data_IF_876576911727
#
_entry.id   IF_876576911727
#
_cell.length_a   1.000
_cell.length_b   1.000
_cell.length_c   1.000
_cell.angle_alpha   90.00
_cell.angle_beta   90.00
_cell.angle_gamma   90.00
#
_symmetry.space_group_name_H-M   'P 1'
#
loop_
_entity.id
_entity.type
_entity.pdbx_description
1 polymer ?
#
# COMPACT_ATOMS: atom_id res chain seq x y z
N UNK A 1 -18.18 -14.34 0.01
CA UNK A 1 -17.50 -14.87 1.28
C UNK A 1 -18.16 -14.45 2.51
N UNK A 2 -18.46 -14.90 3.71
CA UNK A 2 -18.63 -14.37 4.84
C UNK A 2 -17.73 -13.52 5.56
N UNK A 3 -17.60 -12.39 5.81
CA UNK A 3 -16.40 -11.95 6.62
C UNK A 3 -16.46 -10.71 7.10
N UNK A 4 -16.05 -11.40 8.72
CA UNK A 4 -16.21 -10.75 10.10
C UNK A 4 -15.34 -9.34 10.15
N UNK A 5 -15.44 -7.98 10.35
CA UNK A 5 -14.66 -7.80 11.01
C UNK A 5 -14.94 -6.88 12.33
N UNK A 6 -13.61 -7.08 12.61
CA UNK A 6 -13.59 -6.43 14.26
C UNK A 6 -12.81 -5.21 14.60
N UNK A 7 -13.37 -3.65 14.53
CA UNK A 7 -13.07 -2.53 14.87
C UNK A 7 -13.82 -2.09 13.88
N UNK A 8 -14.92 -0.76 13.98
CA UNK A 8 -15.49 -0.04 12.77
C UNK A 8 -14.39 1.25 12.70
N UNK A 9 -13.33 1.15 13.28
CA UNK A 9 -12.26 2.35 13.28
C UNK A 9 -11.70 2.47 11.50
N UNK A 10 -10.90 3.37 11.77
CA UNK A 10 -10.75 3.62 9.94
C UNK A 10 -10.16 2.64 9.30
N UNK A 11 -8.84 1.77 9.81
CA UNK A 11 -9.02 0.73 8.97
C UNK A 11 -10.46 -0.65 8.66
N UNK A 12 -10.72 -0.68 9.43
CA UNK A 12 -11.83 -1.65 9.27
C UNK A 12 -13.10 -0.94 8.70
N UNK A 13 -13.73 0.39 9.05
CA UNK A 13 -14.01 1.14 8.32
C UNK A 13 -14.09 1.22 7.13
N UNK A 14 -12.82 1.61 5.88
CA UNK A 14 -12.60 1.41 5.23
C UNK A 14 -12.41 0.21 4.69
N UNK A 15 -12.09 -1.32 5.11
CA UNK A 15 -12.10 -2.36 4.66
C UNK A 15 -13.27 -2.73 4.61
N UNK A 16 -14.23 -2.43 5.54
CA UNK A 16 -15.48 -2.67 5.12
C UNK A 16 -16.42 -1.97 3.60
N UNK A 17 -16.01 -0.73 3.87
CA UNK A 17 -16.48 0.14 2.41
C UNK A 17 -15.94 -0.71 1.15
N UNK A 18 -14.93 -0.86 1.02
CA UNK A 18 -13.84 -1.98 -0.17
C UNK A 18 -15.00 -3.48 -0.48
N UNK A 19 -14.81 -3.73 0.53
CA UNK A 19 -15.70 -5.12 0.24
C UNK A 19 -17.02 -5.50 0.45
N UNK A 20 -17.63 -4.34 0.95
CA UNK A 20 -19.33 -3.88 0.78
C UNK A 20 -19.55 -3.66 -0.94
N UNK A 21 -18.57 -3.19 -1.77
CA UNK A 21 -18.94 -3.06 -3.01
C UNK A 21 -19.00 -4.40 -4.15
N UNK A 22 -18.48 -5.26 -3.52
CA UNK A 22 -18.24 -6.64 -3.56
C UNK A 22 -18.86 -7.82 -3.47
N UNK A 23 -19.30 -8.76 -3.84
CA UNK A 23 -20.37 -9.70 -3.33
C UNK A 23 -19.75 -10.34 -2.35
N UNK A 24 -19.66 -10.00 -1.18
CA UNK A 24 -19.33 -10.41 0.21
C UNK A 24 -20.23 -9.69 1.12
N UNK A 25 -20.74 -11.03 2.11
CA UNK A 25 -21.08 -11.26 3.60
C UNK A 25 -20.65 -10.52 4.28
N UNK A 26 -21.13 -9.00 4.80
CA UNK A 26 -20.54 -8.48 5.84
C UNK A 26 -20.58 -8.19 7.19
N UNK A 27 -19.95 -8.71 8.30
CA UNK A 27 -20.11 -8.49 9.52
C UNK A 27 -19.40 -7.50 10.47
N UNK A 28 -19.84 -6.06 10.39
CA UNK A 28 -18.48 -5.06 11.38
C UNK A 28 -19.01 -5.18 12.93
N UNK A 29 -18.24 -5.53 13.73
CA UNK A 29 -18.32 -5.57 15.01
C UNK A 29 -17.16 -4.40 15.95
N UNK A 30 -17.99 -3.79 16.70
CA UNK A 30 -17.66 -2.50 17.32
C UNK A 30 -18.09 -2.56 18.72
N UNK A 31 -17.30 -1.91 19.73
CA UNK A 31 -18.04 -1.57 21.10
C UNK A 31 -18.43 -0.11 21.21
N UNK A 32 -18.30 0.80 20.31
CA UNK A 32 -18.98 2.07 19.75
C UNK A 32 -20.08 2.36 18.66
N UNK A 33 -21.54 2.04 19.04
CA UNK A 33 -22.91 1.91 18.57
C UNK A 33 -22.68 2.67 17.32
N UNK A 34 -22.26 4.39 17.78
CA UNK A 34 -21.92 5.40 17.18
C UNK A 34 -21.36 5.63 15.33
N UNK A 35 -20.66 4.43 15.62
CA UNK A 35 -19.63 4.15 14.54
C UNK A 35 -20.49 3.35 13.75
N UNK A 36 -21.00 2.38 14.20
CA UNK A 36 -21.43 1.32 13.90
C UNK A 36 -22.77 1.48 12.53
N UNK A 37 -23.34 2.63 13.21
CA UNK A 37 -24.52 2.90 12.99
C UNK A 37 -23.82 4.03 11.64
N UNK A 38 -22.81 5.28 11.68
CA UNK A 38 -22.90 5.63 10.62
C UNK A 38 -21.97 4.45 9.48
N UNK A 39 -21.64 3.77 9.86
CA UNK A 39 -21.30 2.51 9.04
C UNK A 39 -22.59 1.15 7.81
N UNK A 40 -23.33 1.37 9.26
CA UNK A 40 -24.48 0.28 8.77
C UNK A 40 -25.80 1.20 7.69
N UNK A 41 -25.37 3.33 8.49
CA UNK A 41 -26.57 3.75 7.20
C UNK A 41 -26.00 3.75 5.73
N UNK A 42 -24.48 3.82 5.39
CA UNK A 42 -23.77 4.10 4.21
C UNK A 42 -23.79 2.69 3.64
N UNK A 43 -23.35 1.71 3.78
CA UNK A 43 -23.23 0.39 3.23
C UNK A 43 -24.34 -0.78 3.55
N UNK A 44 -24.10 -1.81 3.16
CA UNK A 44 -25.05 -2.72 3.38
C UNK A 44 -24.60 -4.00 3.63
N UNK A 45 -24.15 -3.36 4.95
CA UNK A 45 -23.38 -4.68 5.97
C UNK A 45 -24.19 -4.77 7.36
N UNK A 46 -24.31 -6.15 7.73
CA UNK A 46 -24.19 -6.17 9.06
C UNK A 46 -24.09 -5.43 10.17
N UNK A 47 -24.33 -4.82 11.09
CA UNK A 47 -23.85 -4.41 12.23
C UNK A 47 -23.68 -5.07 14.14
N UNK A 48 -22.59 -5.75 14.58
CA UNK A 48 -22.88 -6.14 15.92
C UNK A 48 -22.15 -5.00 16.68
N UNK A 49 -22.72 -4.34 18.01
CA UNK A 49 -22.23 -4.12 19.28
C UNK A 49 -21.56 -4.89 19.99
N UNK A 50 -20.54 -4.87 20.18
CA UNK A 50 -19.70 -5.78 21.44
C UNK A 50 -18.55 -5.78 21.46
N UNK A 51 -17.63 -6.57 22.57
CA UNK A 51 -16.30 -6.74 22.35
C UNK A 51 -16.40 -8.00 21.29
N UNK A 52 -15.27 -7.73 20.57
CA UNK A 52 -15.20 -8.62 19.29
C UNK A 52 -14.04 -10.30 20.11
N UNK A 53 -13.26 -9.91 21.10
CA UNK A 53 -13.17 -10.96 21.86
C UNK A 53 -14.15 -12.04 22.51
N UNK A 54 -15.20 -11.62 22.72
CA UNK A 54 -16.49 -12.49 23.23
C UNK A 54 -16.98 -13.52 22.56
N UNK A 55 -17.06 -15.00 22.79
CA UNK A 55 -17.45 -16.01 22.61
C UNK A 55 -18.82 -15.31 21.70
N UNK A 56 -19.88 -14.92 22.14
CA UNK A 56 -21.00 -14.84 22.44
C UNK A 56 -21.45 -13.20 21.45
N UNK A 57 -20.30 -12.49 21.45
CA UNK A 57 -20.49 -11.60 20.30
C UNK A 57 -20.44 -12.25 19.12
N UNK A 58 -18.97 -12.58 19.13
CA UNK A 58 -18.49 -13.34 17.72
C UNK A 58 -19.54 -14.30 16.66
N UNK A 59 -20.39 -15.32 17.96
CA UNK A 59 -21.33 -16.13 17.04
C UNK A 59 -22.50 -15.15 16.99
N UNK A 60 -22.87 -13.78 17.36
CA UNK A 60 -23.81 -13.00 16.68
C UNK A 60 -23.69 -12.26 15.74
N UNK A 61 -22.51 -12.33 15.43
CA UNK A 61 -21.76 -11.75 14.01
C UNK A 61 -21.76 -13.11 13.24
N UNK A 62 -21.89 -14.22 13.22
CA UNK A 62 -21.94 -15.01 12.10
C UNK A 62 -21.05 -16.11 12.37
N UNK A 63 -19.93 -16.14 13.62
CA UNK A 63 -19.20 -16.76 13.46
C UNK A 63 -19.47 -18.39 13.15
N UNK A 64 -20.42 -18.84 13.47
CA UNK A 64 -20.34 -20.56 13.39
C UNK A 64 -20.38 -20.62 11.88
N UNK A 65 -20.13 -19.74 10.82
CA UNK A 65 -20.32 -20.13 9.46
C UNK A 65 -19.57 -18.48 8.49
N UNK A 66 -18.46 -18.36 9.28
CA UNK A 66 -17.82 -17.06 8.78
C UNK A 66 -16.53 -17.88 8.07
N UNK A 67 -16.09 -17.50 7.23
CA UNK A 67 -15.31 -17.88 6.21
C UNK A 67 -13.88 -17.32 6.94
N UNK A 68 -14.03 -16.50 6.91
CA UNK A 68 -12.90 -15.32 7.71
C UNK A 68 -13.40 -14.24 8.68
N UNK A 69 -12.40 -14.20 9.73
CA UNK A 69 -12.21 -13.04 10.70
C UNK A 69 -10.88 -12.23 10.53
N UNK A 70 -11.32 -10.88 10.22
CA UNK A 70 -10.28 -9.37 10.53
C UNK A 70 -10.73 -9.10 11.52
N UNK A 71 -9.54 -8.84 12.84
CA UNK A 71 -9.28 -8.71 13.86
C UNK A 71 -8.49 -7.00 13.34
N UNK A 72 -8.41 -5.91 13.51
CA UNK A 72 -8.44 -4.55 13.47
C UNK A 72 -8.29 -3.43 14.40
N UNK A 73 -9.20 -3.92 15.62
CA UNK A 73 -9.20 -3.25 16.90
C UNK A 73 -8.09 -2.41 17.00
N UNK A 74 -8.36 -1.53 17.93
CA UNK A 74 -6.86 -0.80 18.70
C UNK A 74 -6.06 -1.62 19.55
N UNK A 75 -6.62 -2.69 19.94
CA UNK A 75 -5.89 -3.51 21.22
C UNK A 75 -5.01 -4.98 20.21
N UNK A 76 -3.93 -4.91 20.49
CA UNK A 76 -3.41 -6.03 20.14
C UNK A 76 -4.03 -7.65 20.77
N UNK A 77 -3.49 -7.31 22.17
CA UNK A 77 -4.37 -8.40 22.95
C UNK A 77 -5.85 -9.10 22.52
N UNK A 78 -6.67 -8.15 22.05
CA UNK A 78 -8.12 -8.11 21.58
C UNK A 78 -8.23 -9.13 20.43
N UNK A 79 -7.63 -8.49 19.65
CA UNK A 79 -7.12 -8.74 18.32
C UNK A 79 -6.82 -10.78 18.27
N UNK A 80 -5.52 -10.64 19.21
CA UNK A 80 -5.24 -11.88 19.21
C UNK A 80 -5.82 -13.24 19.66
N UNK A 81 -7.15 -12.89 20.61
CA UNK A 81 -7.78 -13.56 21.64
C UNK A 81 -9.13 -13.56 20.74
N UNK A 82 -9.67 -12.54 19.91
CA UNK A 82 -10.74 -12.88 19.06
C UNK A 82 -10.18 -14.14 17.76
N UNK A 83 -9.41 -14.19 17.34
CA UNK A 83 -8.53 -14.92 16.36
C UNK A 83 -8.52 -16.28 16.87
N UNK A 84 -7.89 -16.76 18.54
CA UNK A 84 -8.01 -17.98 19.17
C UNK A 84 -9.33 -18.54 19.71
N UNK A 85 -10.75 -17.58 19.82
CA UNK A 85 -11.50 -17.60 19.94
C UNK A 85 -12.43 -18.33 18.49
N UNK A 86 -12.14 -17.84 17.72
CA UNK A 86 -12.55 -18.39 15.91
C UNK A 86 -11.83 -19.11 15.77
N UNK A 87 -10.64 -19.49 15.85
CA UNK A 87 -10.27 -20.94 15.75
C UNK A 87 -10.68 -22.37 16.63
N UNK A 88 -10.81 -21.83 17.81
CA UNK A 88 -11.30 -22.70 19.22
C UNK A 88 -12.62 -23.39 18.97
N UNK A 89 -13.26 -22.16 18.70
CA UNK A 89 -14.92 -22.53 18.80
C UNK A 89 -15.44 -22.81 17.56
N UNK A 90 -15.02 -21.88 16.38
CA UNK A 90 -16.34 -21.43 15.57
C UNK A 90 -14.86 -22.34 14.08
N UNK A 91 -13.71 -22.74 14.40
CA UNK A 91 -13.51 -23.43 13.62
C UNK A 91 -13.21 -22.23 12.32
N UNK A 92 -13.22 -20.86 12.32
CA UNK A 92 -12.88 -20.26 11.12
C UNK A 92 -11.72 -20.62 10.36
N UNK A 93 -11.81 -20.55 9.23
CA UNK A 93 -10.72 -21.07 8.19
C UNK A 93 -9.40 -19.91 8.26
N UNK A 94 -9.86 -18.66 7.73
CA UNK A 94 -8.75 -17.50 7.60
C UNK A 94 -9.05 -16.67 9.44
N UNK A 95 -7.86 -15.90 9.47
CA UNK A 95 -7.51 -15.02 10.60
C UNK A 95 -6.80 -14.13 10.34
N UNK A 96 -7.20 -13.46 10.93
CA UNK A 96 -6.31 -11.96 10.01
C UNK A 96 -6.00 -11.50 11.49
N UNK A 97 -4.85 -10.80 11.80
CA UNK A 97 -4.73 -9.99 13.37
C UNK A 97 -4.18 -8.60 13.24
N UNK A 98 -4.26 -7.55 13.43
CA UNK A 98 -3.30 -6.44 13.68
C UNK A 98 -2.74 -6.08 14.74
N UNK A 99 -1.42 -6.24 14.68
CA UNK A 99 -0.39 -6.73 15.78
C UNK A 99 0.49 -5.33 15.73
N UNK A 100 0.87 -4.26 16.54
CA UNK A 100 1.47 -3.27 16.34
C UNK A 100 2.63 -3.69 17.08
N UNK A 101 2.74 -3.96 18.25
CA UNK A 101 3.83 -4.11 19.18
C UNK A 101 4.88 -5.11 18.99
N UNK A 102 6.09 -4.32 18.73
CA UNK A 102 7.33 -5.33 18.68
C UNK A 102 7.22 -6.67 18.89
N UNK A 103 7.58 -6.05 20.47
CA UNK A 103 7.72 -7.55 21.09
C UNK A 103 7.10 -8.72 20.82
N UNK A 104 5.70 -8.68 20.00
CA UNK A 104 5.37 -9.48 19.78
C UNK A 104 5.15 -9.93 18.08
N UNK A 105 5.88 -9.19 17.33
CA UNK A 105 6.22 -9.86 15.90
C UNK A 105 7.23 -10.31 15.96
N UNK A 106 8.57 -10.10 16.60
CA UNK A 106 9.74 -10.77 17.00
C UNK A 106 9.52 -12.18 17.38
N UNK A 107 8.30 -12.62 17.40
CA UNK A 107 8.22 -13.75 18.53
C UNK A 107 7.31 -14.80 17.66
N UNK A 108 7.50 -15.20 16.24
CA UNK A 108 6.77 -16.13 14.96
C UNK A 108 6.17 -17.14 15.94
N UNK A 109 6.85 -18.06 16.97
CA UNK A 109 6.27 -19.25 17.74
C UNK A 109 5.39 -18.75 18.58
N UNK A 110 4.76 -17.77 18.71
CA UNK A 110 3.61 -17.84 19.38
C UNK A 110 2.00 -17.10 18.13
N UNK A 111 2.48 -17.10 16.87
CA UNK A 111 1.27 -17.44 16.12
C UNK A 111 0.97 -18.64 15.29
N UNK A 112 1.18 -19.40 15.88
CA UNK A 112 0.81 -20.95 15.17
C UNK A 112 -0.52 -21.31 16.21
N UNK A 113 -0.82 -22.73 15.15
CA UNK A 113 -2.23 -23.20 15.59
C UNK A 113 -2.10 -24.11 17.24
N UNK A 114 -0.98 -24.40 17.53
CA UNK A 114 -0.59 -24.97 18.82
C UNK A 114 -0.72 -23.45 19.56
N UNK A 115 -0.22 -22.19 18.97
CA UNK A 115 -0.30 -21.01 20.41
C UNK A 115 -1.64 -20.41 19.99
N UNK A 116 -1.28 -19.08 19.19
CA UNK A 116 -2.25 -17.77 18.78
C UNK A 116 -2.57 -18.17 17.65
N UNK A 117 -3.43 -18.63 17.14
CA UNK A 117 -3.90 -19.46 15.68
C UNK A 117 -3.85 -17.88 15.04
N UNK A 118 -3.59 -17.06 14.43
CA UNK A 118 -3.32 -16.19 13.38
C UNK A 118 -2.67 -16.44 12.27
N UNK A 119 -3.34 -16.59 10.88
CA UNK A 119 -3.04 -17.02 9.52
C UNK A 119 -2.30 -16.02 9.16
N UNK A 120 -2.56 -14.58 9.14
CA UNK A 120 -2.04 -13.45 9.14
C UNK A 120 -1.72 -12.49 9.73
N UNK A 121 -0.57 -11.93 10.10
CA UNK A 121 -0.35 -10.57 10.68
C UNK A 121 0.03 -9.79 9.98
N UNK A 122 -0.56 -8.21 10.28
CA UNK A 122 -0.72 -7.30 9.91
C UNK A 122 -0.19 -6.02 10.61
N UNK A 123 0.75 -5.50 10.39
CA UNK A 123 1.51 -4.20 10.99
C UNK A 123 1.53 -2.75 10.22
N UNK A 124 0.68 -1.98 10.85
CA UNK A 124 0.00 -0.82 9.65
C UNK A 124 1.22 0.00 9.52
N UNK A 125 2.04 0.48 10.88
CA UNK A 125 3.50 0.77 10.95
C UNK A 125 4.45 0.38 10.06
N UNK A 126 4.73 -0.84 9.67
CA UNK A 126 5.68 -1.81 9.38
C UNK A 126 5.41 -1.29 7.94
N UNK A 127 4.11 -1.57 7.43
CA UNK A 127 3.50 -1.24 5.99
C UNK A 127 3.94 0.11 5.30
N UNK A 128 3.49 1.06 6.20
CA UNK A 128 3.92 2.50 5.97
C UNK A 128 5.31 2.89 5.95
N UNK A 129 6.32 2.21 7.11
CA UNK A 129 7.76 2.37 7.49
C UNK A 129 8.24 1.77 6.12
N UNK A 130 7.94 0.43 5.47
CA UNK A 130 8.54 -0.05 4.19
C UNK A 130 7.74 0.91 2.70
N UNK A 131 6.71 1.73 2.66
CA UNK A 131 6.21 2.08 1.90
C UNK A 131 7.24 3.49 1.41
N UNK A 132 7.59 4.57 3.08
CA UNK A 132 8.46 5.59 2.93
C UNK A 132 9.64 5.38 2.43
N UNK A 133 10.10 4.38 3.24
CA UNK A 133 11.75 4.10 2.57
C UNK A 133 11.56 3.56 1.29
N UNK A 134 11.10 3.54 0.57
CA UNK A 134 10.64 3.48 -0.67
C UNK A 134 11.16 4.21 -1.59
N UNK A 135 10.25 5.07 -1.32
CA UNK A 135 10.14 6.72 -1.68
C UNK A 135 11.11 7.20 -1.43
N UNK A 136 12.27 7.14 -0.28
CA UNK A 136 13.11 7.89 -0.08
C UNK A 136 14.31 7.24 -1.31
N UNK A 137 14.47 6.04 -1.66
CA UNK A 137 15.36 5.41 -2.54
C UNK A 137 14.79 6.06 -3.48
N UNK A 138 13.76 5.76 -3.90
CA UNK A 138 13.52 6.56 -5.63
C UNK A 138 13.34 7.85 -5.63
N UNK A 139 14.33 9.47 -5.32
CA UNK A 139 13.76 10.52 -5.19
C UNK A 139 13.06 10.79 -6.74
N UNK A 140 12.12 11.26 -6.11
CA UNK A 140 11.00 12.25 -7.15
C UNK A 140 9.83 10.84 -7.65
N UNK A 141 10.04 9.85 -7.31
CA UNK A 141 8.81 9.23 -7.21
C UNK A 141 7.99 9.72 -6.35
N UNK A 142 6.44 9.02 -7.19
CA UNK A 142 5.13 9.43 -6.19
C UNK A 142 4.34 8.36 -5.45
N UNK A 143 4.94 6.72 -6.18
CA UNK A 143 4.65 5.74 -5.40
C UNK A 143 5.40 4.67 -5.76
N UNK A 144 6.35 3.76 -5.43
CA UNK A 144 7.11 2.65 -5.75
C UNK A 144 6.46 1.20 -5.03
N UNK A 145 6.21 0.48 -5.58
CA UNK A 145 5.67 -1.02 -5.68
C UNK A 145 6.64 -1.80 -5.83
N UNK A 146 6.50 -2.96 -5.29
CA UNK A 146 7.50 -4.36 -5.50
C UNK A 146 6.42 -5.43 -5.90
N UNK A 147 6.82 -6.33 -7.05
CA UNK A 147 6.24 -7.53 -7.65
C UNK A 147 7.06 -8.22 -7.60
N UNK A 148 6.73 -9.49 -7.17
CA UNK A 148 7.45 -10.84 -6.94
C UNK A 148 9.18 -10.34 -6.42
N UNK A 149 8.99 -10.50 -4.99
CA UNK A 149 9.85 -9.80 -4.07
C UNK A 149 10.87 -9.24 -4.54
N UNK A 150 10.38 -8.20 -5.43
CA UNK A 150 10.88 -6.76 -5.55
C UNK A 150 12.12 -7.39 -7.29
N UNK A 151 11.56 -8.02 -8.02
CA UNK A 151 12.15 -8.21 -8.96
C UNK A 151 11.87 -7.42 -10.25
N UNK A 152 10.46 -7.43 -10.10
CA UNK A 152 9.73 -6.09 -11.26
C UNK A 152 9.35 -5.02 -9.95
N UNK A 153 9.06 -3.57 -10.56
CA UNK A 153 8.64 -2.94 -9.63
C UNK A 153 7.89 -1.86 -10.56
N UNK A 154 6.78 -1.53 -10.47
CA UNK A 154 5.78 -0.40 -10.28
C UNK A 154 5.80 0.56 -9.97
N UNK A 155 6.34 2.17 -10.93
CA UNK A 155 6.56 3.44 -9.87
C UNK A 155 5.91 4.20 -10.90
N UNK A 156 4.97 5.04 -9.78
CA UNK A 156 4.42 6.21 -10.35
C UNK A 156 5.39 7.22 -10.32
N UNK A 157 5.04 8.30 -11.55
CA UNK A 157 6.45 9.56 -11.46
C UNK A 157 5.40 10.89 -12.69
N UNK A 158 5.56 12.02 -11.51
CA UNK A 158 5.01 12.86 -12.39
C UNK A 158 5.90 13.50 -13.60
N UNK A 159 5.03 13.70 -14.55
CA UNK A 159 5.45 14.40 -15.90
C UNK A 159 6.34 15.63 -16.09
N UNK A 160 7.38 15.96 -15.99
CA UNK A 160 7.65 17.44 -15.95
C UNK A 160 7.86 17.99 -17.34
N UNK A 161 7.70 19.13 -17.26
CA UNK A 161 7.77 19.87 -18.97
C UNK A 161 9.75 19.69 -18.75
N UNK A 162 9.85 19.48 -19.94
CA UNK A 162 11.56 19.01 -20.38
C UNK A 162 12.03 17.52 -20.22
N UNK A 163 10.76 16.65 -19.77
CA UNK A 163 11.32 15.46 -19.90
C UNK A 163 11.40 14.80 -21.44
N UNK A 164 12.33 13.80 -21.70
CA UNK A 164 12.54 13.27 -22.85
C UNK A 164 10.93 12.89 -23.67
N UNK A 165 10.19 12.03 -23.27
CA UNK A 165 9.22 11.47 -23.27
C UNK A 165 7.66 12.31 -23.28
N UNK A 166 7.73 13.70 -22.33
CA UNK A 166 6.89 14.05 -22.44
C UNK A 166 6.53 15.68 -23.36
N UNK A 167 5.50 14.97 -24.12
CA UNK A 167 4.84 15.96 -25.27
C UNK A 167 5.17 14.99 -26.58
N UNK A 168 5.70 13.39 -26.27
CA UNK A 168 5.43 12.35 -27.05
C UNK A 168 4.57 11.25 -27.17
N UNK A 169 4.55 10.12 -28.09
CA UNK A 169 3.52 9.37 -27.77
C UNK A 169 4.33 8.18 -26.98
N UNK A 170 3.79 7.30 -26.69
CA UNK A 170 4.04 6.03 -25.99
C UNK A 170 4.70 5.04 -26.43
N UNK A 171 4.51 5.01 -27.77
CA UNK A 171 5.28 4.00 -28.78
C UNK A 171 6.30 4.42 -28.97
N UNK A 172 6.85 5.66 -28.93
CA UNK A 172 8.48 6.30 -29.20
C UNK A 172 9.12 5.99 -27.91
N UNK A 173 8.88 5.27 -26.62
CA UNK A 173 9.59 4.79 -25.79
C UNK A 173 10.74 3.66 -25.95
N UNK A 174 10.46 3.01 -26.48
CA UNK A 174 11.36 1.94 -27.03
C UNK A 174 12.50 2.37 -27.89
N UNK A 175 12.05 3.71 -28.82
CA UNK A 175 13.04 4.47 -29.71
C UNK A 175 13.83 5.15 -28.82
N UNK A 176 13.63 5.75 -27.51
CA UNK A 176 14.47 6.18 -26.71
C UNK A 176 15.15 4.96 -25.69
N UNK A 177 14.77 4.48 -25.39
CA UNK A 177 15.26 3.22 -24.33
C UNK A 177 15.32 1.73 -25.03
N UNK A 178 16.45 1.67 -26.47
CA UNK A 178 15.91 0.37 -26.67
C UNK A 178 16.69 -1.19 -26.10
N UNK A 179 17.33 -0.70 -25.29
CA UNK A 179 17.73 -1.58 -24.10
C UNK A 179 16.93 -1.91 -22.60
N UNK A 180 15.81 -1.43 -22.71
CA UNK A 180 14.82 -1.53 -21.67
C UNK A 180 13.51 -1.54 -21.82
N UNK A 181 13.05 -2.52 -21.47
CA UNK A 181 11.74 -2.86 -21.97
C UNK A 181 10.91 -2.73 -20.31
N UNK A 182 10.13 -1.89 -20.53
CA UNK A 182 8.90 -0.72 -20.34
C UNK A 182 7.67 -0.93 -20.27
N UNK A 183 6.61 -0.81 -19.87
CA UNK A 183 5.62 -1.15 -19.91
C UNK A 183 4.32 0.24 -19.25
N UNK A 184 4.00 1.42 -19.89
CA UNK A 184 3.15 2.13 -18.95
C UNK A 184 1.82 1.84 -18.41
N UNK A 185 1.67 1.59 -17.45
CA UNK A 185 0.27 0.71 -16.68
C UNK A 185 -0.86 1.38 -16.59
N UNK A 186 -0.59 2.88 -16.30
CA UNK A 186 -1.83 3.79 -16.40
C UNK A 186 -1.10 5.34 -16.27
N UNK A 187 -2.45 5.99 -16.95
CA UNK A 187 -2.09 7.25 -16.63
C UNK A 187 -3.24 7.98 -15.89
N UNK A 188 -3.01 8.87 -15.43
CA UNK A 188 -4.10 10.00 -14.26
C UNK A 188 -2.98 11.42 -15.20
N UNK A 189 -4.43 12.14 -16.14
CA UNK A 189 -4.37 13.43 -16.12
C UNK A 189 -5.82 14.10 -15.76
N UNK A 190 -5.07 15.25 -14.58
CA UNK A 190 -6.05 16.10 -13.69
C UNK A 190 -7.29 15.30 -13.72
N UNK A 191 -6.87 14.06 -12.23
CA UNK A 191 -7.53 13.25 -11.60
C UNK A 191 -8.14 12.23 -12.19
N UNK A 192 -8.22 11.73 -13.43
CA UNK A 192 -9.01 11.01 -14.41
C UNK A 192 -7.98 10.31 -15.21
N UNK A 193 -8.13 8.93 -14.68
CA UNK A 193 -7.25 7.84 -15.51
C UNK A 193 -7.47 7.58 -17.48
N UNK A 194 -6.18 7.62 -17.59
CA UNK A 194 -6.24 7.18 -19.15
C UNK A 194 -5.49 5.97 -19.80
N UNK A 195 -6.56 5.07 -20.03
CA UNK A 195 -5.61 4.06 -20.74
C UNK A 195 -4.60 4.10 -21.33
N UNK A 196 -3.35 3.70 -21.38
CA UNK A 196 -2.37 4.07 -21.65
C UNK A 196 -2.38 2.89 -23.65
N UNK A 197 -2.21 3.78 -24.64
CA UNK A 197 -2.28 3.50 -26.22
C UNK A 197 -1.01 3.83 -26.31
N UNK A 198 -0.41 3.39 -27.74
CA UNK A 198 0.61 3.38 -28.41
C UNK A 198 0.92 4.69 -29.08
N UNK A 199 -0.67 5.42 -29.35
CA UNK A 199 -0.50 6.82 -29.55
C UNK A 199 -0.64 7.83 -28.62
N UNK A 200 -1.32 7.21 -27.51
CA UNK A 200 -1.28 8.18 -25.98
C UNK A 200 -0.11 9.36 -26.39
N UNK A 201 0.01 10.48 -26.08
CA UNK A 201 0.71 11.33 -25.47
C UNK A 201 0.99 12.08 -24.36
N UNK A 202 1.90 11.48 -23.71
CA UNK A 202 2.23 12.64 -22.06
C UNK A 202 2.44 13.76 -22.02
N UNK A 203 1.64 13.92 -21.21
CA UNK A 203 1.18 15.93 -21.20
C UNK A 203 2.29 15.94 -19.70
N UNK A 204 2.66 17.32 -19.75
CA UNK A 204 3.39 17.91 -18.56
C UNK A 204 2.02 17.64 -17.56
N UNK A 205 2.66 17.55 -16.06
CA UNK A 205 1.47 17.44 -14.99
C UNK A 205 0.89 16.14 -14.92
N UNK A 206 1.07 15.08 -15.79
CA UNK A 206 0.54 13.28 -16.06
C UNK A 206 1.15 12.76 -14.89
N UNK A 207 0.33 11.94 -13.73
CA UNK A 207 1.24 10.87 -13.14
C UNK A 207 0.99 9.53 -13.92
N UNK A 208 2.44 9.04 -14.40
CA UNK A 208 2.26 7.61 -15.01
C UNK A 208 2.82 6.81 -13.98
N UNK A 209 2.09 5.62 -14.21
CA UNK A 209 2.58 4.66 -13.53
C UNK A 209 3.38 3.57 -14.72
N UNK A 210 4.34 3.28 -14.51
CA UNK A 210 5.39 2.36 -15.45
C UNK A 210 5.51 1.14 -14.64
N UNK A 211 5.82 -0.37 -15.13
CA UNK A 211 6.66 -1.26 -14.91
C UNK A 211 7.55 -1.72 -15.22
N UNK A 212 8.61 -2.06 -14.52
CA UNK A 212 9.91 -2.61 -15.52
C UNK A 212 10.70 -3.24 -14.19
N UNK A 213 11.80 -4.10 -14.97
CA UNK A 213 12.73 -4.59 -13.73
C UNK A 213 13.50 -3.41 -12.94
N UNK A 214 13.67 -3.83 -11.75
CA UNK A 214 14.09 -3.15 -10.97
C UNK A 214 15.38 -2.22 -11.18
N UNK A 215 16.25 -3.19 -12.18
CA UNK A 215 17.49 -2.55 -12.47
C UNK A 215 17.21 -0.92 -13.62
N UNK A 216 16.22 -1.38 -13.99
CA UNK A 216 15.94 -0.33 -15.06
C UNK A 216 14.88 0.91 -14.30
N UNK A 217 14.34 0.92 -13.49
CA UNK A 217 13.40 1.85 -13.11
C UNK A 217 13.82 3.29 -13.13
N UNK A 218 15.12 3.79 -12.45
CA UNK A 218 16.03 5.02 -12.55
C UNK A 218 15.80 4.80 -14.04
N UNK A 219 16.90 4.47 -15.00
CA UNK A 219 16.92 4.81 -16.94
C UNK A 219 14.90 5.37 -16.87
N UNK A 220 14.04 4.54 -16.87
CA UNK A 220 12.77 4.97 -16.40
C UNK A 220 11.76 6.53 -16.64
N UNK A 221 12.56 6.29 -15.42
CA UNK A 221 12.16 8.01 -14.53
C UNK A 221 12.67 8.60 -15.35
N UNK A 222 14.33 8.68 -15.54
CA UNK A 222 14.78 9.76 -16.92
C UNK A 222 13.88 10.26 -17.86
N UNK A 223 13.46 9.38 -18.12
CA UNK A 223 12.86 9.76 -19.57
C UNK A 223 11.52 10.53 -18.99
N UNK A 224 10.92 10.63 -17.94
CA UNK A 224 9.55 11.16 -17.84
C UNK A 224 9.70 12.67 -17.05
N UNK A 225 10.68 13.14 -16.35
CA UNK A 225 11.85 14.02 -15.74
C UNK A 225 12.92 13.97 -15.44
N UNK A 226 13.73 14.88 -15.07
CA UNK A 226 15.15 15.31 -15.03
C UNK A 226 15.55 14.36 -13.07
N UNK A 227 16.32 13.62 -13.54
CA UNK A 227 16.36 12.34 -12.15
C UNK A 227 16.87 13.57 -10.75
N UNK A 228 16.14 13.54 -10.01
CA UNK A 228 17.03 14.28 -8.99
C UNK A 228 18.01 13.43 -8.35
N UNK A 229 18.72 14.53 -7.71
CA UNK A 229 19.96 13.66 -6.84
C UNK A 229 19.36 12.79 -5.26
N UNK A 230 20.35 11.98 -5.31
CA UNK A 230 20.44 11.29 -4.07
C UNK A 230 19.83 11.83 -2.51
N UNK A 231 18.66 11.75 -2.01
CA UNK A 231 18.78 12.36 -0.57
C UNK A 231 19.95 11.68 0.12
N UNK A 232 19.94 12.41 1.45
CA UNK A 232 21.32 12.81 1.92
C UNK A 232 20.83 12.68 3.68
N UNK A 233 19.66 13.71 3.84
CA UNK A 233 19.90 14.58 4.95
C UNK A 233 18.31 14.04 5.34
N UNK A 234 17.27 13.61 5.52
CA UNK A 234 16.31 13.75 6.81
C UNK A 234 16.09 13.46 7.90
N UNK A 235 15.10 14.77 7.88
CA UNK A 235 14.10 15.05 8.98
C UNK A 235 13.08 14.61 9.41
N UNK A 236 12.84 14.10 10.77
CA UNK A 236 11.50 13.01 11.08
C UNK A 236 10.78 13.98 12.12
N UNK A 237 9.63 14.45 11.82
CA UNK A 237 8.75 15.22 12.87
C UNK A 237 8.11 14.00 13.29
N UNK A 238 7.95 13.59 14.79
CA UNK A 238 7.22 12.38 15.76
C UNK A 238 8.62 11.82 15.93
N UNK A 239 8.30 10.97 17.23
CA UNK A 239 9.40 9.80 17.04
C UNK A 239 8.35 8.80 17.62
N UNK A 240 7.38 8.89 16.96
CA UNK A 240 6.22 7.46 17.58
C UNK A 240 6.61 6.19 16.55
N UNK A 241 6.00 5.38 16.88
CA UNK A 241 6.43 3.78 16.09
C UNK A 241 6.54 3.78 15.06
N UNK A 242 6.25 4.38 14.21
CA UNK A 242 6.59 4.97 12.32
C UNK A 242 7.86 5.37 12.45
N UNK A 243 7.94 6.72 13.35
CA UNK A 243 8.83 7.54 12.94
C UNK A 243 9.87 6.57 13.65
N UNK A 244 10.27 6.07 14.60
CA UNK A 244 11.34 5.47 15.23
C UNK A 244 11.52 4.16 14.49
N UNK A 245 10.94 2.89 13.78
CA UNK A 245 11.47 2.21 12.69
C UNK A 245 11.65 2.42 11.44
N UNK A 246 11.28 3.58 11.37
CA UNK A 246 12.36 4.10 9.66
C UNK A 246 13.19 4.68 10.25
N UNK A 247 13.77 6.15 11.58
CA UNK A 247 15.13 6.48 11.45
C UNK A 247 16.13 4.86 11.32
N UNK A 248 15.67 3.94 12.25
CA UNK A 248 16.28 2.84 12.50
C UNK A 248 16.19 2.21 11.43
N UNK A 249 15.87 2.04 10.39
CA UNK A 249 15.54 1.53 8.99
C UNK A 249 16.68 1.89 8.01
N UNK A 250 16.93 3.31 8.78
CA UNK A 250 17.20 4.15 7.25
C UNK A 250 18.96 5.08 7.97
N UNK A 251 19.01 5.11 9.51
CA UNK A 251 20.35 5.63 10.08
C UNK A 251 21.51 5.52 9.36
N UNK A 252 21.97 3.95 9.25
CA UNK A 252 23.12 3.50 8.85
C UNK A 252 23.51 3.94 7.11
N UNK A 253 22.41 4.51 6.32
CA UNK A 253 22.36 5.42 5.09
C UNK A 253 22.34 6.59 4.98
N UNK A 254 21.93 7.17 5.68
CA UNK A 254 21.19 8.59 5.53
C UNK A 254 21.53 9.60 7.06
N UNK A 255 21.70 10.50 6.81
CA UNK A 255 21.96 11.59 8.26
C UNK A 255 20.04 11.92 8.97
N UNK A 256 20.02 11.26 9.68
CA UNK A 256 18.17 11.16 10.05
C UNK A 256 18.45 12.67 11.40
N UNK A 257 17.99 13.31 11.59
CA UNK A 257 17.18 13.95 12.56
C UNK A 257 15.78 13.70 13.17
N UNK A 258 15.32 13.64 14.12
CA UNK A 258 14.21 13.18 14.66
C UNK A 258 13.58 14.65 15.50
N UNK A 259 12.59 14.91 15.81
CA UNK A 259 12.00 16.29 16.48
C UNK A 259 10.84 15.07 16.99
N UNK A 260 11.02 15.51 18.76
CA UNK A 260 9.86 14.50 19.55
C UNK A 260 9.45 15.46 20.65
N UNK A 261 8.27 15.99 20.70
CA UNK A 261 7.99 16.61 21.53
C UNK A 261 8.25 15.78 23.70
N UNK A 262 7.73 14.67 23.40
CA UNK A 262 7.95 14.51 24.95
C UNK A 262 9.05 13.99 25.39
N UNK A 263 10.09 14.66 26.29
CA UNK A 263 10.91 14.26 26.57
C UNK A 263 11.64 12.68 27.13
N UNK A 264 10.72 11.91 27.94
CA UNK A 264 10.40 10.59 27.80
C UNK A 264 10.85 9.76 26.60
N UNK A 265 10.41 10.34 25.77
CA UNK A 265 10.10 9.17 24.44
C UNK A 265 11.57 10.02 23.74
N UNK A 266 12.42 11.04 23.80
CA UNK A 266 12.90 11.43 23.70
C UNK A 266 14.33 10.63 23.96
N UNK A 267 14.39 10.85 25.02
CA UNK A 267 15.64 10.04 26.08
C UNK A 267 15.53 8.13 25.43
N UNK A 268 14.19 7.57 25.43
CA UNK A 268 14.01 6.06 24.90
C UNK A 268 14.98 6.59 23.48
N UNK A 269 14.35 6.91 22.23
CA UNK A 269 14.94 7.04 20.93
C UNK A 269 16.17 7.53 20.74
N UNK A 270 16.94 8.31 21.96
CA UNK A 270 18.48 8.34 22.36
C UNK A 270 19.14 7.31 22.15
N UNK A 271 18.74 6.05 23.38
CA UNK A 271 19.28 5.04 23.94
C UNK A 271 18.97 4.07 22.89
N UNK A 272 17.95 3.77 21.79
CA UNK A 272 17.51 2.60 20.88
C UNK A 272 18.04 2.85 19.98
N UNK A 273 18.47 4.49 19.39
CA UNK A 273 18.84 4.32 17.72
C UNK A 273 20.71 4.83 18.05
N UNK A 274 21.01 4.47 17.17
CA UNK A 274 22.72 4.22 16.81
C UNK A 274 23.10 5.37 16.67
N UNK A 275 22.48 5.81 15.20
CA UNK A 275 23.17 6.99 14.34
C UNK A 275 22.71 8.30 13.96
N UNK A 276 20.94 8.79 14.84
CA UNK A 276 20.20 9.26 14.55
C UNK A 276 20.00 10.83 15.64
N UNK A 277 20.34 11.40 15.26
CA UNK A 277 19.97 12.86 16.37
C UNK A 277 18.00 12.68 16.59
N UNK A 278 18.37 12.86 18.64
CA UNK A 278 17.14 13.17 18.81
C UNK A 278 16.85 14.31 19.52
N UNK A 279 16.25 15.58 18.22
CA UNK A 279 15.82 16.69 19.15
C UNK A 279 14.63 17.17 19.83
N UNK A 280 15.03 17.31 21.52
CA UNK A 280 13.40 17.83 22.23
C UNK A 280 12.87 18.94 21.91
N UNK A 281 11.69 18.83 20.96
CA UNK A 281 10.76 20.33 20.90
C UNK A 281 9.79 19.78 19.95
N UNK A 282 8.76 21.12 19.27
CA UNK A 282 7.74 21.14 18.55
C UNK A 282 8.54 21.48 16.91
N UNK A 283 8.12 20.46 15.46
CA UNK A 283 8.40 20.34 14.75
C UNK A 283 7.46 21.71 14.17
N UNK A 284 6.19 22.27 14.57
CA UNK A 284 6.31 23.62 14.21
C UNK A 284 6.89 24.65 15.07
N UNK A 285 8.06 24.54 15.27
CA UNK A 285 8.58 25.69 16.00
C UNK A 285 9.75 26.33 14.95
N UNK A 286 9.34 27.40 14.59
CA UNK A 286 10.30 27.99 13.12
C UNK A 286 11.76 27.99 13.79
N UNK A 287 11.89 28.68 14.89
CA UNK A 287 13.38 29.16 15.30
C UNK A 287 14.22 27.32 15.61
N UNK A 288 13.53 26.23 16.22
CA UNK A 288 14.09 24.70 16.19
C UNK A 288 14.37 24.97 14.75
N UNK A 289 13.43 24.84 13.58
CA UNK A 289 13.67 24.40 12.44
C UNK A 289 14.74 25.30 11.93
N UNK A 290 15.17 26.38 12.31
CA UNK A 290 16.08 27.51 11.32
C UNK A 290 17.07 27.02 11.97
N UNK A 291 17.27 26.97 13.48
CA UNK A 291 19.17 26.44 14.23
C UNK A 291 19.21 25.02 14.13
N UNK A 292 18.48 24.17 13.44
CA UNK A 292 18.55 22.74 12.80
C UNK A 292 18.76 22.95 11.42
N UNK A 293 18.93 23.84 10.36
CA UNK A 293 19.09 24.03 8.96
C UNK A 293 18.43 23.04 8.52
N UNK A 294 16.90 23.27 8.47
CA UNK A 294 15.99 22.84 7.68
C UNK A 294 16.02 22.79 6.41
N UNK A 295 16.55 24.19 6.05
CA UNK A 295 17.00 24.60 4.71
C UNK A 295 17.66 23.52 3.91
N UNK A 296 18.96 22.76 4.55
CA UNK A 296 19.62 21.73 4.01
C UNK A 296 18.96 20.49 4.23
N UNK A 297 17.98 20.17 4.62
CA UNK A 297 17.38 18.81 4.43
C UNK A 297 16.79 18.63 3.12
N UNK A 298 17.27 17.20 2.78
CA UNK A 298 16.31 17.08 1.59
C UNK A 298 14.96 16.18 1.52
N UNK A 299 15.04 15.84 2.99
CA UNK A 299 13.38 15.24 3.01
C UNK A 299 12.92 15.84 4.46
N UNK A 300 12.17 16.23 4.27
CA UNK A 300 11.25 15.93 6.02
C UNK A 300 10.56 15.53 5.86
N UNK A 301 9.90 14.88 7.03
CA UNK A 301 8.79 13.64 6.76
C UNK A 301 8.21 14.08 8.18
N UNK A 302 6.63 14.34 8.01
CA UNK A 302 5.50 14.73 9.48
C UNK A 302 5.07 13.30 9.48
N UNK A 303 5.09 12.60 10.67
CA UNK A 303 4.92 11.46 10.82
C UNK A 303 4.31 11.03 12.39
N UNK A 304 3.61 12.48 13.29
CA UNK A 304 2.72 12.47 14.31
C UNK A 304 1.34 11.75 14.25
N UNK A 305 0.81 11.66 15.23
CA UNK A 305 -0.55 11.25 15.29
C UNK A 305 -1.55 12.25 15.14
N UNK A 306 -1.27 13.25 14.90
CA UNK A 306 -1.96 15.12 14.57
C UNK A 306 -2.25 15.27 13.09
N UNK A 307 -2.70 15.56 12.54
CA UNK A 307 -2.71 15.66 10.97
C UNK A 307 -2.74 16.94 10.67
N UNK A 308 -3.37 17.87 11.64
CA UNK A 308 -2.94 19.13 11.43
C UNK A 308 -1.44 19.77 11.96
N UNK A 309 -1.10 19.13 12.90
CA UNK A 309 0.44 19.93 13.41
C UNK A 309 1.29 18.69 12.06
N UNK A 310 1.07 17.60 11.47
CA UNK A 310 1.54 17.40 10.34
C UNK A 310 1.22 17.95 9.27
N UNK A 311 0.65 18.92 8.97
CA UNK A 311 0.44 19.46 7.81
C UNK A 311 1.12 21.05 8.13
N UNK A 312 0.86 21.48 9.13
CA UNK A 312 1.25 23.08 9.42
C UNK A 312 2.72 22.44 9.66
N UNK A 313 3.42 21.58 9.90
CA UNK A 313 5.06 21.15 9.50
C UNK A 313 5.35 21.30 9.03
N UNK A 314 4.88 20.48 8.53
CA UNK A 314 5.45 20.12 6.22
C UNK A 314 5.35 21.49 5.71
N UNK A 315 4.20 22.29 5.80
CA UNK A 315 3.86 23.62 4.94
C UNK A 315 5.52 24.47 5.74
N UNK A 316 5.69 24.43 7.11
CA UNK A 316 6.18 25.04 7.35
C UNK A 316 8.00 24.63 6.91
N UNK A 317 8.10 23.25 7.18
CA UNK A 317 9.75 23.42 6.50
C UNK A 317 9.79 23.39 5.18
N UNK A 318 8.64 23.64 4.58
CA UNK A 318 8.99 23.40 2.57
C UNK A 318 9.40 25.17 2.91
N UNK A 319 7.95 26.07 3.41
CA UNK A 319 8.66 27.16 2.97
C UNK A 319 10.07 27.98 3.79
N UNK A 320 10.66 27.00 4.82
CA UNK A 320 11.79 27.00 5.39
C UNK A 320 12.67 26.44 4.34
N UNK A 321 12.45 25.79 3.60
CA UNK A 321 13.38 25.30 2.15
C UNK A 321 14.17 24.14 2.41
N UNK A 322 13.33 23.36 2.95
CA UNK A 322 12.93 21.90 2.92
C UNK A 322 12.82 21.14 1.45
N UNK A 323 13.93 20.55 0.48
CA UNK A 323 13.36 20.17 -0.74
C UNK A 323 12.51 19.76 -1.29
N UNK A 324 11.86 18.24 -0.48
CA UNK A 324 10.93 17.36 -0.21
C UNK A 324 10.52 17.83 1.15
N UNK A 325 8.83 17.43 1.13
CA UNK A 325 7.91 17.42 2.59
C UNK A 325 6.92 16.19 2.24
N UNK A 326 7.21 14.85 3.26
CA UNK A 326 6.05 13.62 2.85
C UNK A 326 5.15 13.88 4.21
N UNK A 327 3.83 13.73 4.70
CA UNK A 327 3.15 13.70 5.35
C UNK A 327 2.31 12.66 5.34
N UNK A 328 1.99 12.16 6.74
CA UNK A 328 0.93 11.05 7.28
C UNK A 328 -0.31 11.87 7.51
N UNK A 329 -1.57 11.57 6.80
CA UNK A 329 -2.91 11.85 6.63
C UNK A 329 -3.78 10.72 7.26
N UNK A 330 -4.24 10.77 8.36
CA UNK A 330 -5.35 10.15 8.57
C UNK A 330 -6.65 10.22 8.33
N UNK A 331 -7.26 10.96 8.06
CA UNK A 331 -8.40 12.20 7.40
C UNK A 331 -8.49 12.11 6.14
N UNK A 332 -9.06 10.94 5.47
CA UNK A 332 -9.10 11.57 4.05
C UNK A 332 -9.63 12.84 3.47
N UNK A 333 -9.92 13.07 3.77
CA UNK A 333 -10.56 14.79 3.53
C UNK A 333 -9.81 15.78 3.47
N UNK A 334 -8.84 15.80 4.43
CA UNK A 334 -7.33 17.09 4.24
C UNK A 334 -6.69 16.26 3.48
N UNK A 335 -6.12 14.77 3.21
CA UNK A 335 -5.67 14.54 1.60
C UNK A 335 -6.01 15.09 0.63
N UNK A 336 -7.17 15.13 0.46
CA UNK A 336 -7.50 15.85 -0.84
C UNK A 336 -7.68 17.40 -0.68
N UNK A 337 -7.62 18.20 0.41
CA UNK A 337 -7.28 19.55 0.60
C UNK A 337 -6.09 20.01 0.23
N UNK A 338 -4.85 18.97 0.38
CA UNK A 338 -3.27 19.17 0.58
C UNK A 338 -2.82 18.83 -0.54
N UNK A 339 -3.76 18.24 -1.43
CA UNK A 339 -3.06 17.54 -2.58
C UNK A 339 -2.90 18.70 -3.49
N UNK A 340 -1.77 18.69 -4.50
CA UNK A 340 -1.50 19.76 -5.48
C UNK A 340 -1.29 21.11 -4.95
N UNK A 341 -0.57 21.53 -3.80
CA UNK A 341 -0.45 22.10 -2.63
C UNK A 341 1.46 22.14 -2.60
N UNK A 342 2.17 22.86 -1.58
CA UNK A 342 3.10 22.60 -1.26
C UNK A 342 3.72 21.50 -0.39
N UNK A 343 2.66 20.48 -0.19
CA UNK A 343 3.28 19.09 0.06
C UNK A 343 3.18 18.20 -1.02
N UNK A 344 4.60 17.59 -1.13
CA UNK A 344 5.21 16.92 -2.33
C UNK A 344 4.07 15.40 -2.38
N UNK A 345 4.36 14.38 -0.91
CA UNK A 345 3.77 13.59 -0.97
C UNK A 345 2.60 13.11 0.33
N UNK A 346 1.20 13.46 0.17
CA UNK A 346 0.36 12.70 1.21
C UNK A 346 0.49 11.42 1.89
N UNK A 347 1.00 10.85 2.73
CA UNK A 347 0.66 9.42 2.98
C UNK A 347 -0.46 8.84 3.94
N UNK A 348 -1.34 8.32 3.33
CA UNK A 348 -2.34 7.08 4.06
C UNK A 348 -2.04 5.90 4.46
N UNK A 349 -1.72 6.25 5.65
CA UNK A 349 -1.57 4.82 6.59
C UNK A 349 -2.61 3.37 6.26
N UNK A 350 -3.67 4.02 6.14
CA UNK A 350 -5.00 3.43 5.73
C UNK A 350 -5.15 2.51 4.85
N UNK A 351 -4.72 3.49 3.58
CA UNK A 351 -4.75 3.09 2.07
C UNK A 351 -3.34 1.72 1.90
N UNK A 352 -2.45 2.25 2.58
CA UNK A 352 -1.21 1.53 2.42
C UNK A 352 -1.56 -0.11 3.30
N UNK A 353 -1.96 0.06 4.46
CA UNK A 353 -2.60 -1.00 5.05
C UNK A 353 -3.85 -2.15 4.59
N UNK A 354 -4.76 -1.20 4.12
CA UNK A 354 -5.92 -1.86 3.50
C UNK A 354 -5.42 -3.10 1.74
N UNK A 355 -4.54 -2.60 1.18
CA UNK A 355 -3.84 -3.10 -0.10
C UNK A 355 -3.32 -4.52 0.54
N UNK A 356 -2.37 -4.71 1.93
CA UNK A 356 -2.03 -6.16 2.28
C UNK A 356 -3.14 -6.85 3.06
N UNK A 357 -4.55 -6.24 3.32
CA UNK A 357 -5.48 -6.84 3.80
C UNK A 357 -6.22 -7.64 2.64
N UNK A 358 -6.40 -6.87 1.57
CA UNK A 358 -6.80 -6.60 0.17
C UNK A 358 -6.34 -8.42 -0.21
N UNK A 359 -5.02 -8.13 0.10
CA UNK A 359 -4.56 -9.49 -0.52
C UNK A 359 -4.80 -10.88 0.07
N UNK A 360 -5.42 -11.11 0.86
CA UNK A 360 -5.86 -12.29 2.08
C UNK A 360 -7.12 -12.52 1.85
N UNK A 361 -7.54 -11.68 1.36
CA UNK A 361 -9.37 -11.45 0.68
C UNK A 361 -9.78 -11.94 -0.16
N UNK A 362 -8.92 -11.52 -1.28
CA UNK A 362 -9.27 -11.65 -3.17
C UNK A 362 -9.29 -13.31 -2.80
N UNK A 363 -9.86 -14.04 -3.27
CA UNK A 363 -9.81 -15.28 -4.09
C UNK A 363 -9.28 -15.59 -5.40
N UNK A 364 -8.64 -16.59 -5.08
CA UNK A 364 -7.59 -17.15 -6.17
C UNK A 364 -6.22 -17.28 -5.70
N UNK A 365 -5.31 -17.29 -6.37
CA UNK A 365 -3.81 -17.35 -6.07
C UNK A 365 -3.43 -15.90 -6.55
N UNK A 366 -3.59 -14.65 -5.54
CA UNK A 366 -3.48 -13.65 -5.43
C UNK A 366 -2.57 -13.25 -4.34
N UNK A 367 -0.93 -13.32 -5.02
CA UNK A 367 0.10 -13.04 -4.39
C UNK A 367 0.12 -11.55 -3.68
N UNK A 368 -0.72 -10.69 -4.51
CA UNK A 368 -0.38 -9.33 -3.93
C UNK A 368 -1.34 -7.90 -4.15
N UNK A 369 -1.81 -6.95 -3.52
CA UNK A 369 -2.54 -6.25 -4.14
C UNK A 369 -2.21 -5.12 -3.69
N UNK A 370 -2.19 -3.74 -4.20
CA UNK A 370 -1.56 -2.79 -4.09
C UNK A 370 -2.73 -1.58 -4.86
N UNK A 371 -3.05 -0.73 -3.84
CA UNK A 371 -4.06 0.45 -4.35
C UNK A 371 -3.17 1.12 -5.31
N UNK A 372 -3.39 1.87 -6.15
CA UNK A 372 -2.87 2.99 -7.14
C UNK A 372 -3.74 3.89 -6.62
N UNK A 373 -2.53 5.14 -6.84
CA UNK A 373 -3.34 6.69 -6.66
C UNK A 373 -4.73 6.70 -5.88
N UNK A 374 -4.11 6.42 -4.12
CA UNK A 374 -5.52 6.29 -3.58
C UNK A 374 -6.41 5.50 -3.68
N UNK A 375 -6.74 4.91 -4.42
CA UNK A 375 -7.47 3.68 -4.48
C UNK A 375 -8.44 3.95 -6.09
N UNK A 376 -7.78 4.43 -6.69
CA UNK A 376 -8.84 5.09 -7.94
C UNK A 376 -8.80 3.92 -9.08
N UNK A 377 -7.30 3.14 -8.62
CA UNK A 377 -7.31 1.39 -9.52
C UNK A 377 -6.33 0.82 -8.38
N UNK A 378 -6.24 -0.53 -9.18
CA UNK A 378 -5.84 -1.54 -8.48
C UNK A 378 -4.56 -1.97 -9.24
N UNK A 379 -3.44 -2.67 -8.60
CA UNK A 379 -2.32 -3.50 -9.64
C UNK A 379 -2.84 -4.93 -8.85
N UNK A 380 -2.63 -5.87 -9.14
CA UNK A 380 -2.86 -7.26 -9.04
C UNK A 380 -1.53 -8.38 -9.11
N UNK A 381 -0.64 -8.70 -8.09
CA UNK A 381 -0.06 -10.21 -8.90
C UNK A 381 -0.47 -11.66 -8.49
N UNK A 382 -0.89 -12.39 -9.40
CA UNK A 382 -1.33 -13.71 -9.85
C UNK A 382 -0.78 -14.47 -10.71
N UNK A 383 -0.71 -15.49 -9.40
CA UNK A 383 -0.01 -16.75 -9.98
C UNK A 383 -0.98 -17.59 -10.62
N UNK A 384 -0.43 -17.41 -12.15
CA UNK A 384 -0.66 -18.59 -12.99
C UNK A 384 -0.91 -19.84 -12.90
N UNK A 385 -1.89 -20.89 -12.15
CA UNK A 385 -1.86 -22.26 -11.95
C UNK A 385 -2.74 -22.98 -12.75
N UNK A 386 -1.86 -24.27 -13.50
CA UNK A 386 -3.55 -25.37 -14.21
C UNK A 386 -2.08 -25.79 -15.39
N UNK A 387 -3.03 -25.78 -16.01
CA UNK A 387 -2.82 -26.35 -17.54
C UNK A 387 -3.58 -25.74 -18.80
N UNK A 388 -3.25 -26.09 -19.83
CA UNK A 388 -4.17 -25.22 -21.02
C UNK A 388 -5.43 -26.02 -20.96
N UNK A 389 -6.16 -27.24 -19.92
CA UNK A 389 -7.35 -27.42 -20.40
C UNK A 389 -8.10 -26.58 -19.18
N UNK A 390 -7.06 -26.42 -18.12
CA UNK A 390 -8.27 -26.37 -16.98
C UNK A 390 -7.50 -25.24 -16.28
N UNK A 391 -6.88 -24.04 -17.00
CA UNK A 391 -7.03 -22.59 -17.03
C UNK A 391 -7.20 -22.15 -18.44
N UNK A 392 -7.57 -20.81 -17.92
CA UNK A 392 -8.55 -19.85 -19.44
C UNK A 392 -7.14 -18.80 -19.49
N UNK A 393 -5.88 -18.91 -19.24
CA UNK A 393 -4.72 -18.27 -19.35
C UNK A 393 -3.76 -18.82 -19.62
N UNK A 394 -3.25 -19.98 -19.56
CA UNK A 394 -2.19 -20.79 -19.61
C UNK A 394 -2.15 -21.47 -21.19
N UNK A 395 -0.91 -21.21 -21.63
CA UNK A 395 -0.75 -21.58 -23.04
C UNK A 395 -1.45 -20.16 -24.28
N UNK A 396 -1.92 -19.38 -23.52
CA UNK A 396 -2.24 -18.81 -24.54
C UNK A 396 -1.64 -17.29 -24.80
N UNK A 397 -1.40 -16.92 -25.71
CA UNK A 397 -1.23 -15.12 -26.17
C UNK A 397 -2.12 -14.50 -25.29
N UNK A 398 -1.55 -13.25 -24.65
CA UNK A 398 -1.84 -12.23 -24.27
C UNK A 398 -3.31 -11.65 -24.78
N UNK A 399 -2.73 -11.82 -26.29
CA UNK A 399 -4.16 -11.36 -27.33
C UNK A 399 -5.17 -11.80 -27.32
N UNK A 400 -5.21 -13.33 -26.86
CA UNK A 400 -6.25 -14.03 -26.97
C UNK A 400 -7.10 -14.44 -25.79
N UNK A 401 -6.65 -13.97 -25.20
CA UNK A 401 -6.96 -13.86 -23.34
C UNK A 401 -8.01 -12.80 -23.53
N UNK A 402 -9.48 -12.87 -23.26
CA UNK A 402 -10.66 -12.40 -22.82
C UNK A 402 -10.20 -11.45 -21.70
N UNK A 403 -9.24 -10.61 -21.88
CA UNK A 403 -9.40 -9.48 -20.37
C UNK A 403 -10.67 -8.58 -20.19
N UNK A 404 -10.93 -8.56 -18.87
CA UNK A 404 -12.12 -7.62 -18.78
C UNK A 404 -11.83 -6.28 -18.98
N UNK A 405 -12.61 -5.22 -19.44
CA UNK A 405 -12.78 -4.23 -20.05
C UNK A 405 -11.91 -3.31 -18.79
N UNK A 406 -11.21 -2.45 -19.06
CA UNK A 406 -10.07 -1.55 -18.01
C UNK A 406 -9.40 -2.15 -17.13
N UNK A 407 -8.53 -3.55 -17.74
CA UNK A 407 -7.74 -4.19 -17.38
C UNK A 407 -6.31 -4.76 -18.47
N UNK A 408 -5.36 -4.82 -17.69
CA UNK A 408 -4.07 -4.21 -19.17
C UNK A 408 -3.49 -5.79 -17.96
N UNK A 409 -2.42 -6.32 -18.36
CA UNK A 409 -0.93 -7.05 -17.95
C UNK A 409 -0.41 -6.20 -18.44
N UNK A 410 0.66 -5.87 -17.37
CA UNK A 410 1.77 -5.07 -17.58
C UNK A 410 3.24 -5.66 -17.71
N UNK A 411 3.13 -7.05 -17.04
CA UNK A 411 4.31 -7.69 -16.55
C UNK A 411 3.65 -9.21 -16.37
N UNK A 412 5.08 -10.31 -16.91
CA UNK A 412 5.34 -11.65 -16.32
C UNK A 412 6.61 -11.72 -15.59
N UNK A 413 6.25 -12.42 -14.08
CA UNK A 413 7.95 -12.62 -13.84
C UNK A 413 7.62 -14.00 -14.03
N UNK A 414 8.68 -14.88 -14.75
CA UNK A 414 8.99 -16.18 -14.54
C UNK A 414 10.32 -16.71 -14.36
N UNK A 415 9.89 -17.08 -13.34
CA UNK A 415 12.04 -18.04 -12.74
C UNK A 415 11.84 -16.03 -12.01
N UNK A 416 13.06 -16.14 -12.41
CA UNK A 416 13.94 -14.87 -11.97
C UNK A 416 13.71 -13.97 -13.42
N UNK A 417 13.16 -13.81 -14.58
CA UNK A 417 13.05 -13.33 -15.64
C UNK A 417 11.76 -12.09 -15.81
N UNK A 418 12.36 -10.95 -15.44
CA UNK A 418 10.87 -10.32 -15.76
C UNK A 418 10.49 -9.39 -17.33
N UNK A 419 9.51 -10.29 -17.59
CA UNK A 419 9.10 -10.51 -19.16
C UNK A 419 8.06 -8.89 -19.20
N UNK A 420 8.49 -8.09 -19.73
CA UNK A 420 7.07 -6.93 -20.43
C UNK A 420 6.13 -7.70 -21.01
N UNK A 421 4.98 -7.57 -20.88
CA UNK A 421 3.98 -8.37 -20.92
C UNK A 421 3.94 -7.38 -22.60
N UNK A 422 3.58 -8.29 -24.23
CA UNK A 422 3.51 -7.87 -25.46
C UNK A 422 2.38 -8.61 -25.83
N UNK A 423 1.74 -8.68 -26.81
CA UNK A 423 0.68 -9.16 -27.37
C UNK A 423 0.83 -10.64 -27.43
N UNK A 424 2.24 -10.97 -28.08
CA UNK A 424 2.01 -12.61 -28.63
C UNK A 424 3.17 -13.13 -27.50
N UNK A 425 3.30 -12.67 -26.06
CA UNK A 425 3.76 -13.12 -24.75
C UNK A 425 2.19 -14.60 -24.82
N UNK A 426 3.03 -15.68 -24.55
CA UNK A 426 2.30 -16.53 -23.38
C UNK A 426 2.47 -16.93 -22.21
N UNK A 427 1.65 -16.84 -21.67
CA UNK A 427 1.32 -16.92 -20.18
C UNK A 427 1.80 -18.68 -19.76
N UNK A 428 2.31 -19.19 -18.91
CA UNK A 428 2.77 -20.22 -18.89
C UNK A 428 2.71 -20.95 -16.88
N UNK A 429 2.76 -21.93 -16.72
CA UNK A 429 2.26 -22.29 -15.49
C UNK A 429 3.49 -22.36 -14.51
N UNK A 430 3.14 -21.45 -13.36
CA UNK A 430 3.74 -20.62 -12.62
C UNK A 430 4.46 -19.31 -12.42
N UNK A 431 3.62 -18.65 -13.64
CA UNK A 431 4.00 -17.75 -13.84
C UNK A 431 3.11 -15.95 -12.86
N UNK A 432 4.05 -15.36 -12.24
CA UNK A 432 3.37 -14.42 -11.60
C UNK A 432 3.27 -12.82 -12.63
N UNK A 433 1.74 -12.82 -12.90
CA UNK A 433 1.30 -12.05 -13.59
C UNK A 433 0.81 -11.06 -12.99
N UNK A 434 1.11 -9.60 -13.70
CA UNK A 434 0.89 -8.16 -13.07
C UNK A 434 0.25 -7.75 -13.60
N UNK A 435 -0.99 -7.15 -13.54
CA UNK A 435 -2.25 -7.18 -13.53
C UNK A 435 -2.76 -5.62 -13.49
N UNK A 436 -2.86 -4.38 -14.21
CA UNK A 436 -3.48 -3.10 -14.08
C UNK A 436 -4.86 -3.45 -13.78
N UNK A 437 -6.16 -2.88 -12.91
CA UNK A 437 -7.50 -2.62 -12.84
C UNK A 437 -7.43 -1.65 -12.72
N UNK A 438 -8.00 -0.20 -13.83
CA UNK A 438 -8.59 0.67 -13.48
C UNK A 438 -9.95 1.05 -12.90
N UNK A 439 -11.07 0.15 -13.40
CA UNK A 439 -12.15 0.21 -12.92
C UNK A 439 -12.37 -1.42 -11.99
N UNK A 440 -12.71 -0.75 -10.86
CA UNK A 440 -12.52 -2.07 -9.54
C UNK A 440 -13.84 -2.91 -10.06
N UNK A 441 -14.90 -2.55 -10.43
CA UNK A 441 -15.80 -3.58 -10.23
C UNK A 441 -15.99 -4.70 -11.66
N UNK A 442 -14.90 -4.89 -12.14
CA UNK A 442 -13.75 -6.13 -12.90
C UNK A 442 -13.29 -6.38 -12.32
N UNK A 443 -12.65 -6.46 -10.97
CA UNK A 443 -11.47 -7.20 -10.11
C UNK A 443 -12.18 -8.53 -10.02
N UNK A 444 -13.44 -9.14 -9.89
CA UNK A 444 -14.47 -10.26 -10.09
C UNK A 444 -13.99 -11.19 -10.88
N UNK A 445 -14.55 -9.93 -11.85
CA UNK A 445 -13.67 -11.07 -13.17
C UNK A 445 -12.43 -11.50 -13.58
N UNK A 446 -11.49 -10.70 -12.97
CA UNK A 446 -10.27 -11.11 -13.29
C UNK A 446 -9.76 -12.15 -12.04
N UNK A 447 -10.14 -12.13 -10.81
CA UNK A 447 -10.18 -13.45 -9.88
C UNK A 447 -11.02 -14.50 -10.66
N UNK A 448 -12.02 -14.77 -11.03
CA UNK A 448 -12.54 -15.63 -11.57
C UNK A 448 -11.73 -16.11 -13.60
N UNK A 449 -10.95 -15.21 -14.13
CA UNK A 449 -10.05 -15.50 -15.47
C UNK A 449 -8.73 -16.48 -14.87
N UNK A 450 -8.10 -15.86 -13.70
CA UNK A 450 -7.18 -16.98 -13.26
C UNK A 450 -7.30 -17.53 -12.52
N UNK A 451 -8.66 -18.30 -11.84
CA UNK A 451 -8.81 -19.03 -10.97
C UNK A 451 -8.62 -20.53 -11.87
N UNK A 452 -8.00 -21.30 -11.70
CA UNK A 452 -8.07 -22.79 -12.23
C UNK A 452 -9.28 -23.54 -12.02
N UNK A 453 -10.25 -23.92 -13.19
CA UNK A 453 -11.12 -25.33 -12.74
C UNK A 453 -10.52 -26.34 -12.11
N UNK A 454 -11.67 -26.50 -10.90
CA UNK A 454 -11.41 -27.88 -10.24
C UNK A 454 -11.87 -28.76 -11.28
N UNK A 455 -11.08 -29.49 -11.77
CA UNK A 455 -11.01 -30.66 -12.75
C UNK A 455 -11.43 -31.56 -11.30
N UNK A 456 -12.73 -32.02 -11.07
CA UNK A 456 -12.96 -33.60 -10.13
C UNK A 456 -12.01 -34.65 -10.84
N UNK A 457 -11.07 -35.23 -10.07
CA UNK A 457 -10.37 -36.45 -9.92
C UNK A 457 -11.69 -37.48 -10.09
#
# INVERSE_FOLDING_TARGET
MKIIILGAGQVGGTLAEHLASEANDITVVDTDGDRLRDLGDRLDIRTVQGKGSFPTVLRQAGADDADMLVAVTNSDEVNMIACQVAYTLFHTPTKIARVRESAYLTREALFDNEAIPVDVLISPEQVVTNYIKRLIEYPGALQVIDFAEGKAQLVAVKAYYGGPLVGQQLRQLRQHMPNVDTRVAAIFRRNRPIMPQGDTVIEADDEVFFIAAKAHIRAVMSEMRRLEDSYKRVVIAGGGNIGERLAEAIESRYQVKIIEMNPARCRYLSESLDSTIVLQGSASDRDLLVEENINDADIFLALTNDDEANIMSSLLAKRLGARKVMTIINNPAYVDLVQGGEIDIAISPQLATIGTLLTHVRRGDIESVHSLRRGAAEALEVIAHGDAKSSKVIGRAIEDIALPPSTTIGAIIRDEEVLIAHDSTVIESGDHVILFVVDKKYICDVERLFQAGLTFF
#
